data_IF_493890651067
#
_entry.id   IF_493890651067
#
_cell.length_a   1.000
_cell.length_b   1.000
_cell.length_c   1.000
_cell.angle_alpha   90.00
_cell.angle_beta   90.00
_cell.angle_gamma   90.00
#
_symmetry.space_group_name_H-M   'P 1'
#
loop_
_entity.id
_entity.type
_entity.pdbx_description
1 polymer ?
#
# COMPACT_ATOMS: atom_id res chain seq x y z
N UNK A 1 16.64 17.19 44.68
CA UNK A 1 17.43 18.72 45.11
C UNK A 1 16.08 19.72 45.45
N UNK A 2 15.75 19.92 46.50
CA UNK A 2 14.98 21.03 47.32
C UNK A 2 14.85 22.58 47.33
N UNK A 3 14.32 23.02 47.13
CA UNK A 3 14.48 24.66 47.17
C UNK A 3 12.87 25.00 47.63
N UNK A 4 13.30 26.66 48.68
CA UNK A 4 12.09 27.01 48.53
C UNK A 4 11.14 27.47 48.13
N UNK A 5 10.05 28.15 47.85
CA UNK A 5 9.50 28.54 47.02
C UNK A 5 9.67 29.75 46.62
N UNK A 6 10.16 30.89 47.72
CA UNK A 6 10.85 32.42 47.59
C UNK A 6 12.48 32.07 47.01
N UNK A 7 13.27 31.04 47.10
CA UNK A 7 14.43 30.66 46.29
C UNK A 7 14.27 30.64 44.38
N UNK A 8 12.81 30.26 44.24
CA UNK A 8 12.62 29.79 43.15
C UNK A 8 13.51 30.66 41.76
N UNK A 9 13.01 31.53 42.07
CA UNK A 9 13.50 32.68 40.88
C UNK A 9 15.15 32.69 40.32
N UNK A 10 15.68 32.78 41.91
CA UNK A 10 17.16 32.75 42.48
C UNK A 10 18.13 31.63 42.03
N UNK A 11 17.49 30.49 42.24
CA UNK A 11 18.04 29.36 41.47
C UNK A 11 17.91 29.04 39.99
N UNK A 12 17.07 29.52 39.76
CA UNK A 12 16.34 29.69 37.80
C UNK A 12 17.48 30.20 37.32
N UNK A 13 17.86 31.42 37.64
CA UNK A 13 18.72 32.43 37.45
C UNK A 13 19.98 32.14 37.17
N UNK A 14 20.43 31.94 38.36
CA UNK A 14 22.11 30.83 38.66
C UNK A 14 21.86 30.06 37.42
N UNK A 15 21.11 29.05 37.84
CA UNK A 15 20.95 27.81 36.74
C UNK A 15 21.14 28.60 34.89
N UNK A 16 20.56 29.11 34.89
CA UNK A 16 20.76 29.67 33.24
C UNK A 16 22.18 31.06 33.10
N UNK A 17 22.74 31.11 34.18
CA UNK A 17 24.00 31.76 34.34
C UNK A 17 25.34 30.92 33.90
N UNK A 18 25.52 29.62 34.90
CA UNK A 18 25.54 28.52 34.98
C UNK A 18 26.01 27.62 33.73
N UNK A 19 24.70 27.41 32.75
CA UNK A 19 24.61 26.97 31.36
C UNK A 19 25.15 27.89 30.42
N UNK A 20 25.26 29.15 30.63
CA UNK A 20 25.61 30.32 29.84
C UNK A 20 27.25 30.47 29.84
N UNK A 21 27.70 30.13 30.82
CA UNK A 21 29.17 29.49 31.53
C UNK A 21 29.79 28.74 30.66
N UNK A 22 28.92 27.59 30.15
CA UNK A 22 29.75 26.14 29.52
C UNK A 22 29.86 25.06 30.89
N UNK A 23 28.81 25.40 31.86
CA UNK A 23 28.91 24.03 32.81
C UNK A 23 27.44 23.41 32.16
N UNK A 24 27.39 22.04 32.34
CA UNK A 24 26.33 21.14 31.63
C UNK A 24 25.70 20.02 32.94
N UNK A 25 26.57 19.97 33.88
CA UNK A 25 26.20 19.07 35.14
C UNK A 25 26.46 19.86 36.74
N UNK A 26 25.69 19.80 37.55
CA UNK A 26 25.85 20.54 38.89
C UNK A 26 25.34 19.10 39.78
N UNK A 27 26.41 19.54 41.04
CA UNK A 27 26.62 18.13 41.91
C UNK A 27 25.63 19.13 43.56
N UNK A 28 24.85 18.45 43.96
CA UNK A 28 24.68 19.10 45.55
C UNK A 28 23.92 17.60 46.28
N UNK A 29 24.32 18.45 47.70
CA UNK A 29 23.78 17.66 48.54
C UNK A 29 22.33 17.47 48.61
N UNK A 30 21.46 16.42 48.60
CA UNK A 30 20.07 16.27 48.69
C UNK A 30 19.30 16.14 50.22
N UNK A 31 20.51 16.30 51.21
CA UNK A 31 19.98 16.65 52.56
C UNK A 31 19.68 18.25 53.00
N UNK A 32 20.15 19.14 52.62
CA UNK A 32 19.82 20.65 52.50
C UNK A 32 19.28 21.16 51.60
N UNK A 33 18.17 21.92 51.57
CA UNK A 33 17.80 22.60 50.92
C UNK A 33 18.53 24.10 50.44
N UNK A 34 18.50 23.88 48.76
CA UNK A 34 19.71 24.88 47.93
C UNK A 34 18.51 26.56 48.13
N UNK A 35 19.37 27.02 48.42
CA UNK A 35 19.29 28.65 48.08
C UNK A 35 19.95 29.37 47.17
N UNK A 36 20.50 28.91 46.66
CA UNK A 36 21.77 29.51 45.43
C UNK A 36 22.55 29.12 44.58
N UNK A 37 22.47 28.69 43.34
CA UNK A 37 23.49 27.98 42.68
C UNK A 37 24.94 27.97 43.25
N UNK A 38 25.40 29.43 44.17
CA UNK A 38 26.40 29.33 44.25
C UNK A 38 26.78 28.07 45.35
N UNK A 39 26.07 27.33 46.21
CA UNK A 39 26.33 26.50 46.59
C UNK A 39 26.51 25.24 45.99
N UNK A 40 26.43 25.05 44.60
CA UNK A 40 26.27 23.91 43.84
C UNK A 40 27.95 23.79 43.52
N UNK A 41 28.20 22.06 43.08
CA UNK A 41 29.40 22.30 42.17
C UNK A 41 29.11 22.20 41.09
N UNK A 42 29.77 23.03 39.95
CA UNK A 42 29.21 22.72 38.62
C UNK A 42 30.44 22.44 37.26
N UNK A 43 29.70 21.26 36.62
CA UNK A 43 30.99 20.38 35.87
C UNK A 43 30.54 20.67 34.18
N UNK A 44 31.49 21.18 33.55
CA UNK A 44 31.20 20.91 31.71
C UNK A 44 30.91 19.37 30.94
N UNK A 45 31.08 18.31 31.95
CA UNK A 45 30.83 17.58 31.46
C UNK A 45 30.14 16.24 33.04
N UNK A 46 29.75 14.84 32.35
CA UNK A 46 29.02 13.69 33.13
C UNK A 46 30.16 12.99 33.70
N UNK A 47 31.42 12.86 33.87
CA UNK A 47 32.02 12.08 34.10
C UNK A 47 32.92 12.97 35.62
N UNK A 48 33.16 13.95 35.59
CA UNK A 48 33.84 14.99 36.69
C UNK A 48 32.80 15.17 37.39
N UNK A 49 31.15 15.49 37.02
CA UNK A 49 29.95 15.14 38.13
C UNK A 49 30.16 13.95 39.13
N UNK A 50 30.10 13.16 37.90
CA UNK A 50 29.99 11.71 38.77
C UNK A 50 31.21 11.34 39.71
N UNK A 51 32.10 11.75 39.31
CA UNK A 51 33.92 11.25 40.24
C UNK A 51 33.80 11.97 41.28
N UNK A 52 33.14 13.27 41.01
CA UNK A 52 33.03 14.28 42.41
C UNK A 52 32.04 13.60 43.43
N UNK A 53 30.74 13.41 42.81
CA UNK A 53 29.85 12.61 44.41
C UNK A 53 30.41 11.78 44.08
N UNK A 54 31.19 10.72 43.78
CA UNK A 54 31.49 9.02 44.15
C UNK A 54 33.02 9.30 45.10
N UNK A 55 33.48 11.12 44.82
CA UNK A 55 34.71 10.88 45.82
C UNK A 55 34.30 11.54 47.44
N UNK A 56 33.27 12.18 47.17
CA UNK A 56 32.46 13.31 48.75
C UNK A 56 31.61 12.61 49.38
N UNK A 57 32.25 11.15 48.72
CA UNK A 57 30.77 10.05 49.27
C UNK A 57 31.18 9.44 51.02
N UNK A 58 30.49 10.02 51.60
CA UNK A 58 30.73 9.48 53.39
C UNK A 58 29.86 8.65 53.95
N UNK A 59 29.81 8.25 55.15
CA UNK A 59 29.46 7.86 55.31
C UNK A 59 27.82 8.33 56.19
N UNK A 60 27.85 9.60 55.94
CA UNK A 60 27.07 10.61 56.60
C UNK A 60 26.92 11.69 55.26
N UNK A 61 27.52 11.36 54.56
CA UNK A 61 27.56 12.48 53.41
C UNK A 61 27.14 12.10 51.86
N UNK A 62 25.91 12.26 51.46
CA UNK A 62 25.35 11.75 49.75
C UNK A 62 25.68 13.37 48.71
N UNK A 63 26.59 12.92 47.66
CA UNK A 63 26.30 14.18 46.77
C UNK A 63 25.24 13.25 45.65
N UNK A 64 24.56 13.85 44.95
CA UNK A 64 23.43 13.71 43.96
C UNK A 64 24.18 14.57 42.56
N UNK A 65 23.85 14.35 41.71
CA UNK A 65 24.61 15.23 40.17
C UNK A 65 22.90 15.23 39.32
N UNK A 66 22.58 16.33 38.76
CA UNK A 66 22.01 16.75 37.77
C UNK A 66 22.53 17.77 36.39
N UNK A 67 21.86 17.24 35.04
CA UNK A 67 21.97 17.66 33.80
C UNK A 67 21.27 19.73 34.41
N UNK A 68 22.17 20.15 33.98
CA UNK A 68 22.00 22.16 34.16
C UNK A 68 20.50 22.61 33.17
N UNK A 69 20.85 22.13 31.96
CA UNK A 69 19.52 22.37 30.92
C UNK A 69 18.69 21.68 31.22
N UNK A 70 18.36 20.00 31.12
CA UNK A 70 16.66 19.72 31.27
C UNK A 70 16.09 20.56 32.71
N UNK A 71 17.07 20.51 34.17
CA UNK A 71 16.72 20.89 35.23
C UNK A 71 16.03 22.62 34.75
N UNK A 72 17.05 23.32 34.02
CA UNK A 72 16.36 24.76 33.74
C UNK A 72 14.98 24.69 33.39
N UNK A 73 15.06 24.03 32.08
CA UNK A 73 13.69 24.13 31.44
C UNK A 73 12.86 23.44 32.38
N UNK A 74 12.96 22.80 33.34
CA UNK A 74 11.88 22.05 33.77
C UNK A 74 11.09 23.40 34.91
N UNK A 75 12.20 23.89 35.26
CA UNK A 75 12.07 25.05 36.04
C UNK A 75 11.43 26.11 35.48
N UNK A 76 11.52 26.42 34.15
CA UNK A 76 11.05 27.55 33.20
C UNK A 76 9.85 27.05 33.14
N UNK A 77 8.94 25.66 32.61
CA UNK A 77 7.88 24.86 32.35
C UNK A 77 6.93 25.29 34.23
N UNK A 78 7.47 25.21 35.13
CA UNK A 78 7.01 25.23 36.37
C UNK A 78 6.47 26.52 37.09
N UNK A 79 7.30 27.36 35.88
CA UNK A 79 6.32 29.38 36.07
C UNK A 79 5.39 28.93 35.19
N UNK A 80 5.52 28.35 34.02
CA UNK A 80 3.64 28.75 32.87
C UNK A 80 3.01 27.71 33.28
N UNK A 81 3.33 26.72 34.55
CA UNK A 81 2.16 25.72 34.80
C UNK A 81 2.73 25.43 36.30
N UNK A 82 2.04 25.93 37.27
CA UNK A 82 2.05 26.06 38.98
C UNK A 82 1.66 24.41 39.38
N UNK A 83 0.87 24.19 38.28
CA UNK A 83 0.39 22.92 39.44
C UNK A 83 1.24 21.35 38.98
N UNK A 84 2.64 21.93 38.15
CA UNK A 84 3.68 20.88 38.55
C UNK A 84 4.56 21.11 39.21
N UNK A 85 4.61 22.24 40.24
CA UNK A 85 5.27 22.28 41.23
C UNK A 85 5.67 21.86 42.32
N UNK A 86 4.77 20.85 42.41
CA UNK A 86 4.26 20.27 43.92
C UNK A 86 5.05 20.08 45.47
N UNK A 87 4.36 22.13 45.32
CA UNK A 87 4.51 22.57 46.75
C UNK A 87 3.95 21.91 48.11
N UNK A 88 5.28 21.47 48.98
CA UNK A 88 5.14 21.05 50.50
C UNK A 88 5.66 21.77 51.41
N UNK A 89 5.01 22.11 52.47
CA UNK A 89 5.68 22.98 53.50
C UNK A 89 6.46 23.85 52.94
N UNK A 90 6.28 25.01 52.10
CA UNK A 90 6.57 25.37 51.42
C UNK A 90 8.26 25.35 50.68
N UNK A 91 8.54 24.14 50.19
CA UNK A 91 9.27 23.81 49.54
C UNK A 91 8.91 22.83 48.14
N UNK A 92 9.88 23.02 47.57
CA UNK A 92 9.91 22.35 45.72
C UNK A 92 10.81 21.39 45.39
N UNK A 93 10.53 20.21 45.40
CA UNK A 93 11.44 19.38 44.87
C UNK A 93 11.53 19.26 43.19
N UNK A 94 12.95 19.73 43.19
CA UNK A 94 13.14 20.14 41.53
C UNK A 94 13.51 18.37 40.71
N UNK A 95 13.63 17.67 41.97
CA UNK A 95 13.99 16.09 41.44
C UNK A 95 12.53 15.75 40.66
N UNK A 96 11.27 16.21 41.55
CA UNK A 96 9.87 15.44 41.03
C UNK A 96 9.51 16.53 40.00
N UNK A 97 9.85 17.80 39.78
CA UNK A 97 9.15 18.74 38.54
C UNK A 97 10.73 18.26 37.20
N UNK A 98 11.41 18.06 37.66
CA UNK A 98 12.41 17.31 36.18
C UNK A 98 11.41 15.96 36.04
N UNK A 99 11.41 14.87 36.63
CA UNK A 99 10.54 13.75 36.33
C UNK A 99 9.10 14.10 35.82
N UNK A 100 8.53 15.31 36.12
CA UNK A 100 7.34 15.60 35.20
C UNK A 100 7.07 16.23 33.61
N UNK A 101 8.61 17.47 33.76
CA UNK A 101 8.84 17.70 32.77
C UNK A 101 9.44 16.71 31.63
N UNK A 102 9.92 15.67 32.55
CA UNK A 102 10.42 14.46 31.16
C UNK A 102 9.43 13.43 30.82
N UNK A 103 8.29 13.84 31.28
CA UNK A 103 6.88 12.88 31.21
C UNK A 103 6.22 13.69 29.95
N UNK A 104 6.30 15.14 29.74
CA UNK A 104 5.45 16.04 29.58
C UNK A 104 6.01 16.14 27.68
N UNK A 105 7.46 16.18 28.08
CA UNK A 105 8.52 15.70 26.81
C UNK A 105 8.31 14.53 26.11
N UNK A 106 7.91 13.79 26.51
CA UNK A 106 8.06 12.47 25.94
C UNK A 106 6.47 12.46 25.60
N UNK A 107 5.56 12.66 25.64
CA UNK A 107 4.68 12.43 25.43
C UNK A 107 4.01 13.59 24.24
N UNK A 108 4.74 14.91 24.14
CA UNK A 108 4.84 15.71 23.36
C UNK A 108 5.28 14.85 21.71
N UNK A 109 6.44 14.65 21.93
CA UNK A 109 7.19 13.72 20.95
C UNK A 109 6.74 12.57 20.50
N UNK A 110 5.93 11.74 21.46
CA UNK A 110 4.87 10.99 20.77
C UNK A 110 3.94 11.57 19.91
N UNK A 111 3.22 12.93 20.07
CA UNK A 111 2.18 13.15 19.76
C UNK A 111 2.49 13.91 17.95
N UNK A 112 3.96 14.19 18.22
CA UNK A 112 4.51 14.98 16.87
C UNK A 112 4.92 13.78 16.03
N UNK A 113 5.58 12.75 16.74
CA UNK A 113 5.32 11.30 15.44
C UNK A 113 4.47 10.75 15.03
N UNK A 114 3.47 11.14 16.10
CA UNK A 114 2.24 10.26 15.25
C UNK A 114 1.43 11.18 14.34
N UNK A 115 1.46 12.26 14.66
CA UNK A 115 1.27 13.64 13.65
C UNK A 115 2.14 13.23 12.20
N UNK A 116 2.95 13.15 12.35
CA UNK A 116 4.48 12.70 11.09
C UNK A 116 3.94 11.56 10.29
N UNK A 117 3.59 10.35 11.39
CA UNK A 117 2.88 9.21 10.76
C UNK A 117 1.71 9.54 10.01
N UNK A 118 0.96 9.60 10.35
CA UNK A 118 -0.57 9.96 9.85
C UNK A 118 -0.46 10.71 8.69
N UNK A 119 0.37 11.96 8.53
CA UNK A 119 0.70 12.79 7.54
C UNK A 119 1.45 11.75 6.33
N UNK A 120 2.08 10.70 6.45
CA UNK A 120 2.81 9.76 5.46
C UNK A 120 1.92 8.93 5.10
N UNK A 121 0.78 8.11 6.55
CA UNK A 121 0.19 7.57 5.64
C UNK A 121 -1.30 8.01 5.16
N UNK A 122 -1.69 9.27 4.97
CA UNK A 122 -2.28 10.07 4.12
C UNK A 122 -1.61 10.28 2.82
N UNK A 123 -0.80 10.50 2.84
CA UNK A 123 0.37 10.98 1.40
C UNK A 123 0.22 9.22 0.78
N UNK A 124 0.30 8.66 1.00
CA UNK A 124 1.14 7.00 1.05
C UNK A 124 -0.17 6.52 0.28
N UNK A 125 -1.48 6.59 0.60
CA UNK A 125 -2.37 6.20 0.53
C UNK A 125 -3.51 7.17 -0.83
N UNK A 126 -3.24 8.62 -0.58
CA UNK A 126 -3.42 9.68 -2.32
C UNK A 126 -2.78 8.85 -3.27
N UNK A 127 -1.42 8.73 -3.10
CA UNK A 127 -0.42 7.97 -3.99
C UNK A 127 -0.76 6.70 -4.48
N UNK A 128 -1.46 5.71 -3.55
CA UNK A 128 -2.20 4.31 -4.02
C UNK A 128 -2.81 4.61 -4.57
N UNK A 129 -4.41 5.30 -4.33
CA UNK A 129 -5.04 5.69 -5.10
C UNK A 129 -5.12 6.22 -6.66
N UNK A 130 -4.10 6.95 -6.64
CA UNK A 130 -3.22 7.51 -8.09
C UNK A 130 -2.83 6.70 -9.11
N UNK A 131 -2.18 5.71 -8.59
CA UNK A 131 -0.97 4.78 -8.72
C UNK A 131 -2.29 3.21 -9.26
N UNK A 132 -3.04 3.23 -8.48
CA UNK A 132 -3.75 2.15 -8.94
C UNK A 132 -4.96 2.56 -10.14
N UNK A 133 -4.78 3.72 -10.65
CA UNK A 133 -5.04 4.11 -11.90
C UNK A 133 -7.43 4.91 -11.40
N UNK A 134 -7.24 5.40 -10.56
CA UNK A 134 -8.13 6.59 -10.02
C UNK A 134 -8.19 7.23 -10.41
N UNK A 135 -6.69 8.33 -10.49
CA UNK A 135 -6.46 9.37 -10.89
C UNK A 135 -5.97 10.24 -9.46
N UNK A 136 -6.25 11.56 -9.74
CA UNK A 136 -6.02 12.30 -8.63
C UNK A 136 -7.50 13.24 -7.82
N UNK A 137 -7.18 14.08 -6.85
CA UNK A 137 -8.39 15.06 -5.85
C UNK A 137 -8.89 13.70 -5.54
N UNK A 138 -8.05 12.85 -4.34
CA UNK A 138 -8.92 12.08 -3.51
C UNK A 138 -8.09 12.67 -2.16
N UNK A 139 -7.19 13.61 -2.23
CA UNK A 139 -6.47 13.68 -0.65
C UNK A 139 -7.43 14.37 0.44
N UNK A 140 -8.28 15.49 -0.50
CA UNK A 140 -9.12 16.29 0.39
C UNK A 140 -10.47 15.39 1.04
N UNK A 141 -11.06 14.46 0.60
CA UNK A 141 -11.95 13.25 1.11
C UNK A 141 -11.33 12.35 1.84
N UNK A 142 -10.16 11.93 1.38
CA UNK A 142 -9.66 10.90 2.36
C UNK A 142 -9.22 11.74 3.45
N UNK A 143 -8.76 12.93 3.56
CA UNK A 143 -8.07 13.18 4.64
C UNK A 143 -9.73 13.26 6.06
N UNK A 144 -10.56 14.05 4.95
CA UNK A 144 -12.39 13.94 6.22
C UNK A 144 -12.23 12.67 6.37
N UNK A 145 -12.61 11.21 5.73
CA UNK A 145 -12.47 10.14 6.16
C UNK A 145 -12.04 9.49 7.18
N UNK A 146 -10.61 10.07 7.27
CA UNK A 146 -9.54 9.55 8.37
C UNK A 146 -10.08 10.48 9.13
N UNK A 147 -9.80 11.74 9.15
CA UNK A 147 -10.15 12.02 10.44
C UNK A 147 -11.55 11.98 11.48
N UNK A 148 -12.63 11.72 10.57
CA UNK A 148 -13.92 11.00 11.78
C UNK A 148 -13.20 9.89 12.47
N UNK A 149 -12.37 8.98 11.86
CA UNK A 149 -11.75 7.87 12.90
C UNK A 149 -12.49 6.71 12.78
N UNK A 150 -13.57 6.65 11.73
CA UNK A 150 -13.58 5.39 11.66
C UNK A 150 -13.28 4.18 11.46
N UNK A 151 -13.59 2.94 11.88
CA UNK A 151 -12.48 1.54 11.60
C UNK A 151 -12.91 1.39 9.93
N UNK A 152 -13.71 1.61 9.49
CA UNK A 152 -13.86 1.39 8.16
C UNK A 152 -14.64 2.95 6.97
N UNK A 153 -14.36 2.55 6.32
CA UNK A 153 -15.05 3.75 5.23
C UNK A 153 -14.89 3.39 3.54
N UNK A 154 -15.47 3.84 3.01
CA UNK A 154 -15.38 3.93 1.57
C UNK A 154 -15.60 5.19 0.72
N UNK A 155 -14.96 5.25 -0.52
CA UNK A 155 -15.21 5.74 -1.15
C UNK A 155 -15.53 5.74 -2.87
N UNK A 156 -16.61 6.12 -3.21
CA UNK A 156 -17.27 6.06 -4.70
C UNK A 156 -16.22 6.62 -5.66
N UNK A 157 -16.17 5.97 -6.77
CA UNK A 157 -15.47 6.50 -8.30
C UNK A 157 -16.62 6.13 -9.12
N UNK A 158 -16.58 7.15 -10.48
CA UNK A 158 -17.12 6.14 -12.02
C UNK A 158 -16.56 7.00 -13.26
N UNK A 159 -15.78 6.19 -13.78
CA UNK A 159 -15.37 6.58 -14.46
C UNK A 159 -16.19 6.00 -16.42
N UNK A 160 -16.02 6.89 -17.41
CA UNK A 160 -16.22 5.99 -18.69
C UNK A 160 -15.61 5.48 -19.70
N UNK A 161 -15.15 4.04 -19.90
CA UNK A 161 -14.22 3.32 -20.91
C UNK A 161 -15.27 3.33 -22.09
N UNK A 162 -15.05 4.03 -23.17
CA UNK A 162 -16.10 3.84 -24.28
C UNK A 162 -17.49 4.48 -23.86
N UNK A 163 -18.14 3.56 -24.46
CA UNK A 163 -19.72 3.34 -24.06
C UNK A 163 -19.87 3.28 -22.67
N UNK A 164 -18.97 2.31 -22.01
CA UNK A 164 -19.23 1.54 -21.10
C UNK A 164 -18.99 2.33 -19.64
N UNK A 165 -20.22 2.44 -19.18
CA UNK A 165 -19.68 3.08 -17.71
C UNK A 165 -19.26 1.73 -16.05
N UNK A 166 -17.85 2.34 -15.68
CA UNK A 166 -17.80 1.45 -14.40
C UNK A 166 -17.48 2.29 -13.29
N UNK A 167 -18.72 2.19 -12.22
CA UNK A 167 -18.61 2.36 -10.77
C UNK A 167 -17.91 1.39 -10.19
N UNK A 168 -17.02 1.66 -9.40
CA UNK A 168 -16.25 1.77 -8.15
C UNK A 168 -16.17 2.07 -6.61
N UNK A 169 -16.37 1.01 -5.96
CA UNK A 169 -16.15 1.37 -4.38
C UNK A 169 -15.18 1.27 -3.62
N UNK A 170 -14.22 2.15 -3.22
CA UNK A 170 -12.60 2.47 -2.90
C UNK A 170 -13.39 1.89 -1.34
N UNK A 171 -12.31 0.18 -0.56
CA UNK A 171 -13.02 -0.02 0.32
C UNK A 171 -10.94 0.16 1.42
N UNK A 172 -11.76 1.18 2.42
CA UNK A 172 -10.30 1.60 3.66
C UNK A 172 -10.72 0.97 4.93
N UNK A 173 -10.05 0.35 5.54
CA UNK A 173 -9.63 0.32 7.08
C UNK A 173 -8.70 0.59 7.78
N UNK A 174 -9.05 0.95 9.19
CA UNK A 174 -7.69 1.51 10.20
C UNK A 174 -7.14 0.29 10.68
N UNK A 175 -6.10 0.18 10.13
CA UNK A 175 -5.29 -0.93 11.58
C UNK A 175 -5.33 -1.44 13.05
N UNK A 176 -5.55 -2.57 13.50
CA UNK A 176 -6.04 -2.67 14.70
C UNK A 176 -4.48 -2.69 15.68
N UNK A 177 -3.97 -2.19 14.55
CA UNK A 177 -2.08 -2.08 15.83
C UNK A 177 -1.91 -0.66 16.01
N UNK A 178 -2.29 0.65 14.94
CA UNK A 178 -1.91 1.39 15.25
C UNK A 178 -2.92 2.72 14.16
N UNK A 179 -2.62 3.84 14.50
CA UNK A 179 -3.61 5.01 13.83
C UNK A 179 -3.80 4.54 12.52
N UNK A 180 -2.92 3.83 11.75
CA UNK A 180 -2.85 4.04 10.05
C UNK A 180 -4.06 3.32 9.48
N UNK A 181 -4.34 4.08 8.31
CA UNK A 181 -6.00 3.35 7.45
C UNK A 181 -4.65 2.56 6.26
N UNK A 182 -5.79 1.83 5.69
CA UNK A 182 -4.96 0.74 4.15
C UNK A 182 -6.26 0.78 3.43
N UNK A 183 -5.92 1.34 2.18
CA UNK A 183 -6.60 0.64 0.90
C UNK A 183 -6.52 -0.76 0.57
N UNK A 184 -7.59 -1.06 1.09
CA UNK A 184 -7.54 -3.21 1.09
C UNK A 184 -8.09 -3.67 -0.16
N UNK A 185 -9.05 -2.80 -0.67
CA UNK A 185 -9.96 -3.51 -2.06
C UNK A 185 -10.73 -2.70 -3.05
N UNK A 186 -11.17 -2.58 -4.18
CA UNK A 186 -12.38 -1.97 -4.65
C UNK A 186 -13.22 -2.92 -5.14
N UNK A 187 -14.16 -2.75 -5.36
CA UNK A 187 -15.24 -3.16 -6.17
C UNK A 187 -15.52 -2.42 -6.88
N UNK A 188 -15.99 -3.59 -8.29
CA UNK A 188 -16.24 -2.45 -9.31
C UNK A 188 -16.63 -3.17 -10.21
N UNK A 189 -17.97 -2.08 -10.77
CA UNK A 189 -19.74 -2.24 -11.38
C UNK A 189 -19.03 -2.12 -12.66
N UNK A 190 -19.44 -2.91 -13.85
CA UNK A 190 -19.10 -2.71 -15.12
C UNK A 190 -20.89 -2.88 -15.73
N UNK A 191 -21.15 -1.55 -16.22
CA UNK A 191 -22.60 -1.51 -16.76
C UNK A 191 -22.00 -1.15 -18.10
N UNK A 192 -22.18 -2.35 -19.15
CA UNK A 192 -22.03 -2.38 -20.76
C UNK A 192 -23.34 -1.23 -21.52
N UNK A 193 -22.77 -0.23 -22.33
CA UNK A 193 -23.89 0.19 -23.38
C UNK A 193 -25.55 -0.95 -23.85
N UNK A 194 -26.11 -0.81 -23.83
CA UNK A 194 -27.11 -1.52 -23.99
C UNK A 194 -27.68 -2.80 -23.34
N UNK A 195 -27.28 -3.10 -22.46
CA UNK A 195 -26.99 -4.32 -21.43
C UNK A 195 -27.95 -3.38 -19.93
N UNK A 196 -28.97 -4.72 -19.78
CA UNK A 196 -29.49 -4.35 -18.03
C UNK A 196 -28.32 -5.00 -17.46
N UNK A 197 -27.87 -5.70 -17.15
CA UNK A 197 -27.32 -6.15 -16.49
C UNK A 197 -25.58 -6.01 -16.21
N UNK A 198 -25.38 -5.54 -15.39
CA UNK A 198 -24.01 -5.26 -14.29
C UNK A 198 -23.46 -6.58 -13.90
N UNK A 199 -22.08 -6.38 -14.52
CA UNK A 199 -21.23 -7.37 -13.91
C UNK A 199 -20.35 -6.74 -12.60
N UNK A 200 -20.24 -7.39 -11.86
CA UNK A 200 -19.69 -7.14 -10.71
C UNK A 200 -18.28 -8.08 -10.09
N UNK A 201 -17.08 -7.48 -9.94
CA UNK A 201 -15.90 -8.12 -9.44
C UNK A 201 -15.43 -6.72 -8.35
N UNK A 202 -14.87 -7.70 -7.38
CA UNK A 202 -14.04 -7.47 -6.52
C UNK A 202 -12.38 -7.27 -6.31
N UNK A 203 -11.78 -6.58 -7.00
CA UNK A 203 -10.52 -6.46 -7.06
C UNK A 203 -9.55 -5.85 -5.32
N UNK A 204 -8.54 -6.86 -5.19
CA UNK A 204 -7.79 -6.58 -4.13
C UNK A 204 -6.39 -5.88 -4.01
N UNK A 205 -6.28 -5.11 -3.27
CA UNK A 205 -4.71 -4.37 -3.53
C UNK A 205 -4.04 -4.89 -2.96
N UNK A 206 -3.05 -5.32 -3.13
CA UNK A 206 -1.57 -6.13 -2.69
C UNK A 206 -0.44 -5.14 -2.91
N UNK A 207 0.84 -5.74 -1.84
CA UNK A 207 1.92 -5.30 -2.05
C UNK A 207 2.63 -5.51 -3.26
N UNK A 208 2.68 -5.44 -4.40
CA UNK A 208 3.69 -5.40 -5.43
C UNK A 208 2.55 -5.52 -6.93
N UNK A 209 1.43 -6.07 -7.07
CA UNK A 209 0.59 -6.48 -8.31
C UNK A 209 -0.80 -6.46 -8.02
N UNK A 210 -0.98 -4.89 -7.79
CA UNK A 210 -2.12 -4.41 -7.88
C UNK A 210 -2.77 -4.33 -9.93
N UNK A 211 -4.24 -4.82 -9.97
CA UNK A 211 -5.06 -4.86 -10.90
C UNK A 211 -5.37 -3.09 -10.69
N UNK A 212 -5.11 -2.37 -11.78
CA UNK A 212 -5.27 -0.75 -11.92
C UNK A 212 -6.84 -0.77 -12.46
N UNK A 213 -7.39 0.19 -12.14
CA UNK A 213 -9.26 0.42 -12.35
C UNK A 213 -8.92 0.56 -14.01
N UNK A 214 -8.43 0.79 -14.90
CA UNK A 214 -8.69 0.29 -16.43
C UNK A 214 -8.24 -1.03 -16.59
N UNK A 215 -7.15 -1.69 -16.01
CA UNK A 215 -6.89 -3.29 -16.13
C UNK A 215 -8.00 -3.84 -16.03
N UNK A 216 -8.90 -3.57 -14.81
CA UNK A 216 -9.69 -4.19 -13.50
C UNK A 216 -11.25 -3.59 -15.03
N UNK A 217 -11.33 -2.80 -15.96
CA UNK A 217 -12.38 -2.92 -16.98
C UNK A 217 -11.97 -4.18 -17.79
N UNK A 218 -10.60 -3.89 -18.57
CA UNK A 218 -10.85 -4.93 -19.35
C UNK A 218 -10.52 -6.17 -18.92
N UNK A 219 -10.25 -6.68 -18.06
CA UNK A 219 -10.57 -8.24 -17.14
C UNK A 219 -11.91 -8.39 -17.30
N UNK A 220 -12.58 -7.40 -16.87
CA UNK A 220 -14.06 -7.65 -16.75
C UNK A 220 -14.92 -7.38 -18.15
N UNK A 221 -14.44 -7.36 -19.37
CA UNK A 221 -14.52 -6.99 -20.74
C UNK A 221 -13.66 -8.76 -21.10
N UNK A 222 -13.34 -9.24 -20.49
CA UNK A 222 -13.08 -10.73 -20.77
C UNK A 222 -11.09 -10.91 -21.14
N UNK A 223 -10.74 -9.54 -21.58
CA UNK A 223 -9.29 -9.43 -21.94
C UNK A 223 -8.83 -9.94 -20.79
N UNK A 224 -7.27 -10.07 -21.53
CA UNK A 224 -5.83 -10.63 -20.66
C UNK A 224 -5.06 -9.54 -20.08
N UNK A 225 -4.63 -9.28 -19.01
CA UNK A 225 -3.74 -8.47 -18.33
C UNK A 225 -2.37 -9.32 -18.06
N UNK A 226 -0.91 -8.69 -18.77
CA UNK A 226 0.19 -9.11 -18.18
C UNK A 226 0.24 -8.34 -16.63
N UNK A 227 0.85 -9.06 -15.61
CA UNK A 227 1.44 -8.76 -14.68
C UNK A 227 2.72 -9.51 -13.91
N UNK A 228 3.33 -8.49 -13.72
CA UNK A 228 4.54 -9.03 -12.08
C UNK A 228 3.74 -9.71 -11.38
N UNK A 229 3.43 -11.16 -11.07
CA UNK A 229 2.89 -11.65 -9.55
C UNK A 229 4.21 -11.99 -8.62
N UNK A 230 3.85 -12.24 -7.84
CA UNK A 230 4.41 -12.69 -6.26
C UNK A 230 4.09 -14.30 -6.04
N UNK A 231 5.05 -14.98 -5.57
CA UNK A 231 4.60 -16.19 -4.71
C UNK A 231 4.49 -16.46 -4.03
N UNK A 232 4.22 -17.55 -3.07
CA UNK A 232 4.25 -17.77 -1.64
C UNK A 232 5.66 -17.43 -1.12
N UNK A 233 6.81 -17.64 -1.55
CA UNK A 233 8.15 -17.96 -1.49
C UNK A 233 8.58 -16.25 -1.64
N UNK A 234 7.90 -15.11 -1.80
CA UNK A 234 8.05 -13.91 -2.55
C UNK A 234 8.83 -13.42 -3.70
N UNK A 235 9.16 -14.69 -4.37
CA UNK A 235 9.61 -15.06 -5.92
C UNK A 235 8.72 -14.08 -7.39
N UNK A 236 8.92 -12.80 -7.40
CA UNK A 236 8.68 -12.21 -8.68
C UNK A 236 8.57 -13.06 -9.95
N UNK A 237 7.11 -13.07 -10.61
CA UNK A 237 7.34 -14.22 -12.16
C UNK A 237 6.39 -13.45 -12.67
N UNK A 238 6.27 -13.48 -14.17
CA UNK A 238 5.35 -12.73 -15.08
C UNK A 238 4.15 -13.79 -15.26
N UNK A 239 2.98 -13.34 -16.07
CA UNK A 239 1.75 -13.84 -16.07
C UNK A 239 1.04 -13.30 -16.43
N UNK A 240 0.06 -13.75 -17.88
CA UNK A 240 -1.18 -12.94 -18.28
C UNK A 240 -2.07 -13.81 -17.17
N UNK A 241 -3.06 -12.80 -16.95
CA UNK A 241 -4.47 -13.08 -16.10
C UNK A 241 -5.51 -12.56 -16.92
N UNK A 242 -6.78 -13.56 -16.77
CA UNK A 242 -8.01 -13.33 -17.13
C UNK A 242 -8.95 -13.48 -16.08
N UNK A 243 -10.24 -13.05 -16.24
CA UNK A 243 -11.41 -13.83 -15.41
C UNK A 243 -11.85 -15.06 -16.05
N UNK A 244 -12.55 -16.22 -15.28
CA UNK A 244 -12.77 -17.07 -15.57
C UNK A 244 -14.75 -17.01 -15.43
N UNK A 245 -15.42 -16.54 -16.18
CA UNK A 245 -16.79 -16.27 -16.45
C UNK A 245 -17.37 -17.55 -15.76
N UNK A 246 -16.93 -18.75 -15.91
CA UNK A 246 -17.33 -19.99 -15.48
C UNK A 246 -17.32 -20.37 -14.22
N UNK A 247 -16.79 -19.85 -13.33
CA UNK A 247 -16.53 -20.12 -11.65
C UNK A 247 -16.15 -18.95 -11.52
N UNK A 248 -16.95 -19.11 -10.03
CA UNK A 248 -16.89 -17.93 -8.98
C UNK A 248 -16.44 -18.44 -7.50
N UNK A 249 -15.64 -17.60 -6.92
CA UNK A 249 -15.99 -18.36 -5.57
C UNK A 249 -16.86 -18.14 -4.64
N UNK A 250 -16.74 -18.53 -3.51
CA UNK A 250 -18.07 -18.67 -2.47
C UNK A 250 -18.32 -16.67 -2.17
N UNK A 251 -18.03 -15.82 -2.35
CA UNK A 251 -18.20 -14.20 -2.37
C UNK A 251 -18.88 -13.89 -3.51
N UNK A 252 -19.16 -14.87 -4.73
CA UNK A 252 -19.39 -14.68 -5.98
C UNK A 252 -18.45 -13.80 -6.86
N UNK A 253 -17.37 -13.70 -6.50
CA UNK A 253 -16.19 -13.09 -7.59
C UNK A 253 -15.87 -14.35 -8.44
N UNK A 254 -15.74 -13.71 -9.93
CA UNK A 254 -14.96 -14.44 -10.77
C UNK A 254 -13.39 -14.88 -10.54
N UNK A 255 -13.05 -16.40 -10.84
CA UNK A 255 -11.74 -16.98 -10.54
C UNK A 255 -11.06 -16.11 -11.38
N UNK A 256 -9.62 -16.30 -11.58
CA UNK A 256 -8.51 -15.98 -12.50
C UNK A 256 -7.91 -17.03 -12.85
N UNK A 257 -7.40 -16.82 -14.00
CA UNK A 257 -7.00 -17.68 -15.12
C UNK A 257 -5.19 -17.35 -15.16
N UNK A 258 -4.64 -18.25 -14.73
CA UNK A 258 -3.06 -17.37 -15.12
C UNK A 258 -2.00 -18.45 -16.30
N UNK A 259 -1.60 -17.76 -17.22
CA UNK A 259 -1.20 -17.82 -18.36
C UNK A 259 0.78 -17.43 -17.76
N UNK A 260 1.20 -18.33 -17.04
CA UNK A 260 2.70 -18.32 -16.67
C UNK A 260 3.77 -17.95 -17.84
N UNK A 261 4.82 -17.90 -17.94
CA UNK A 261 5.89 -18.29 -18.82
C UNK A 261 5.91 -19.31 -19.30
N UNK A 262 5.74 -20.54 -18.55
CA UNK A 262 5.19 -22.10 -18.95
C UNK A 262 4.95 -22.50 -19.81
N UNK A 263 3.14 -21.64 -20.31
CA UNK A 263 2.29 -21.83 -21.05
C UNK A 263 2.89 -21.48 -22.20
N UNK A 264 4.18 -20.56 -22.40
CA UNK A 264 4.45 -20.45 -24.00
C UNK A 264 3.85 -19.81 -25.02
N UNK A 265 2.68 -18.26 -24.30
CA UNK A 265 2.44 -17.54 -25.08
C UNK A 265 3.54 -16.35 -25.31
N UNK A 266 3.77 -16.08 -26.71
CA UNK A 266 4.66 -15.42 -27.05
C UNK A 266 4.08 -14.02 -27.78
N UNK A 267 3.71 -12.80 -27.30
CA UNK A 267 2.91 -12.23 -27.65
C UNK A 267 3.22 -11.24 -29.33
N UNK A 268 4.92 -11.00 -29.01
CA UNK A 268 5.67 -10.30 -29.84
C UNK A 268 5.67 -11.45 -31.43
N UNK A 269 5.95 -12.75 -30.80
CA UNK A 269 6.05 -13.45 -31.90
C UNK A 269 4.20 -14.08 -32.72
N UNK A 270 3.39 -13.60 -31.54
CA UNK A 270 1.93 -13.64 -32.43
C UNK A 270 1.57 -12.53 -32.79
N UNK A 271 2.01 -10.96 -32.67
CA UNK A 271 2.28 -10.04 -33.12
C UNK A 271 2.61 -9.94 -35.15
N UNK A 272 4.05 -10.81 -34.78
CA UNK A 272 4.72 -10.81 -36.03
C UNK A 272 4.20 -11.32 -37.17
N UNK A 273 3.22 -12.26 -36.62
CA UNK A 273 2.50 -12.98 -37.80
C UNK A 273 1.67 -12.14 -38.66
N UNK A 274 1.48 -11.25 -38.31
CA UNK A 274 0.70 -10.13 -39.19
C UNK A 274 1.66 -8.61 -40.04
N UNK A 275 1.11 -8.26 -40.60
CA UNK A 275 2.00 -7.55 -41.36
C UNK A 275 1.35 -5.52 -40.58
N UNK A 276 1.95 -5.90 -39.48
CA UNK A 276 1.48 -4.30 -38.95
C UNK A 276 2.56 -3.71 -39.02
N UNK A 277 2.37 -2.48 -39.50
CA UNK A 277 3.52 -1.11 -39.30
C UNK A 277 4.23 -0.78 -38.30
N UNK A 278 3.71 -0.90 -37.28
CA UNK A 278 3.85 -0.47 -36.19
C UNK A 278 5.54 -1.29 -35.89
N UNK A 279 4.96 -2.36 -35.68
CA UNK A 279 6.05 -3.19 -35.36
C UNK A 279 7.85 -3.12 -36.42
N UNK A 280 7.42 -2.34 -37.01
CA UNK A 280 8.50 -1.51 -38.02
C UNK A 280 9.81 -0.64 -37.06
N UNK A 281 9.34 0.00 -36.42
CA UNK A 281 9.66 0.84 -35.21
C UNK A 281 9.76 0.47 -33.77
N UNK A 282 10.80 0.25 -32.99
CA UNK A 282 10.99 -0.19 -31.67
C UNK A 282 10.02 0.86 -30.75
N UNK A 283 10.29 2.26 -31.12
CA UNK A 283 9.31 2.72 -30.34
C UNK A 283 7.89 2.86 -30.47
N UNK A 284 7.15 2.31 -31.44
CA UNK A 284 5.97 2.20 -32.00
C UNK A 284 5.47 0.79 -31.57
N UNK A 285 6.38 -0.16 -31.53
CA UNK A 285 6.41 -1.73 -30.98
C UNK A 285 6.30 -1.67 -29.50
N UNK A 286 7.24 -0.82 -29.01
CA UNK A 286 7.31 -0.63 -27.17
C UNK A 286 5.84 -0.26 -26.95
N UNK A 287 5.28 1.06 -27.51
CA UNK A 287 4.25 1.35 -27.10
C UNK A 287 2.84 0.76 -27.61
N UNK A 288 3.34 -0.25 -28.45
CA UNK A 288 2.05 -1.19 -28.88
C UNK A 288 1.75 -2.78 -27.87
N UNK A 289 3.47 -3.32 -27.53
CA UNK A 289 3.33 -4.22 -26.47
C UNK A 289 3.05 -4.03 -24.72
N UNK A 290 3.39 -2.64 -24.74
CA UNK A 290 2.45 -1.82 -23.19
C UNK A 290 1.51 -2.21 -23.66
N UNK A 291 0.27 -1.15 -24.33
CA UNK A 291 -0.69 -1.13 -24.24
C UNK A 291 -1.79 -2.52 -24.52
N UNK A 292 -0.80 -3.53 -25.03
CA UNK A 292 -1.11 -4.74 -24.98
C UNK A 292 -1.51 -5.68 -23.82
N UNK A 293 -0.08 -4.96 -23.14
CA UNK A 293 -0.08 -6.00 -21.59
C UNK A 293 -0.96 -5.27 -20.74
N UNK A 294 -1.31 -4.05 -21.11
CA UNK A 294 -2.58 -3.50 -19.86
C UNK A 294 -3.77 -4.08 -20.39
N UNK A 295 -4.10 -5.08 -21.70
CA UNK A 295 -5.22 -5.70 -21.72
C UNK A 295 -6.14 -4.84 -22.93
N UNK A 296 -5.11 -3.54 -23.52
CA UNK A 296 -6.16 -2.84 -24.47
C UNK A 296 -6.25 -3.61 -25.78
N UNK A 297 -7.18 -2.94 -26.36
CA UNK A 297 -7.44 -2.81 -27.84
C UNK A 297 -6.56 -1.91 -28.50
N UNK A 298 -5.86 -2.00 -29.21
CA UNK A 298 -5.11 -1.33 -29.60
C UNK A 298 -5.48 -1.28 -31.18
N UNK A 299 -5.81 0.12 -32.02
CA UNK A 299 -5.34 0.26 -33.18
C UNK A 299 -3.88 0.38 -34.37
N UNK A 300 -3.74 -0.16 -34.52
CA UNK A 300 -2.99 -0.50 -35.69
C UNK A 300 -3.31 -0.39 -37.24
N UNK A 301 -1.89 -0.77 -38.09
CA UNK A 301 -1.65 -0.09 -39.61
C UNK A 301 -1.43 -1.37 -40.13
N UNK A 302 -2.33 -2.13 -40.64
CA UNK A 302 -1.61 -3.06 -41.70
C UNK A 302 -1.35 -2.87 -42.92
N UNK A 303 -0.42 -3.24 -43.48
CA UNK A 303 0.16 -3.03 -44.50
C UNK A 303 0.49 -4.51 -45.83
N UNK A 304 -0.81 -4.35 -46.69
CA UNK A 304 -1.01 -5.26 -47.09
C UNK A 304 -0.90 -4.94 -48.97
N UNK A 305 0.09 -5.80 -49.40
CA UNK A 305 -0.03 -5.18 -51.23
C UNK A 305 0.22 -3.73 -51.24
N UNK A 306 1.00 -2.82 -50.37
CA UNK A 306 1.20 -1.44 -50.44
C UNK A 306 -0.03 -0.94 -50.15
N UNK A 307 -0.88 -0.77 -49.60
CA UNK A 307 -1.83 -0.89 -48.98
C UNK A 307 -1.99 -0.81 -47.40
N UNK A 308 -2.67 0.39 -46.91
CA UNK A 308 -2.43 0.72 -45.36
C UNK A 308 -4.53 0.15 -45.45
N UNK A 309 -4.55 -0.24 -44.20
CA UNK A 309 -5.86 -0.52 -43.32
C UNK A 309 -5.48 -0.51 -42.13
N UNK A 310 -6.44 0.14 -41.38
CA UNK A 310 -6.47 -0.08 -40.18
C UNK A 310 -7.22 -0.82 -39.12
N UNK A 311 -6.82 -1.84 -38.29
CA UNK A 311 -7.42 -2.52 -38.00
C UNK A 311 -7.12 -2.61 -36.13
N UNK A 312 -8.07 -3.17 -35.01
CA UNK A 312 -7.33 -3.16 -34.26
C UNK A 312 -7.01 -4.46 -33.50
N UNK A 313 -5.91 -4.37 -32.67
CA UNK A 313 -5.75 -6.03 -32.18
C UNK A 313 -5.97 -5.87 -30.87
N UNK A 314 -5.95 -7.28 -29.98
CA UNK A 314 -5.78 -7.39 -28.39
C UNK A 314 -4.89 -8.83 -28.06
N UNK A 315 -4.45 -8.80 -27.12
CA UNK A 315 -3.84 -9.97 -26.60
C UNK A 315 -4.64 -11.14 -26.69
N UNK A 316 -4.62 -12.32 -27.36
CA UNK A 316 -5.09 -13.67 -26.70
C UNK A 316 -4.22 -14.60 -26.47
N UNK A 317 -3.64 -15.04 -24.83
CA UNK A 317 -2.32 -15.53 -24.35
C UNK A 317 -3.42 -17.13 -24.14
N UNK A 318 -4.80 -17.47 -23.95
CA UNK A 318 -5.60 -18.64 -24.19
C UNK A 318 -5.45 -19.25 -25.55
N UNK A 319 -5.29 -18.45 -26.46
CA UNK A 319 -4.98 -19.36 -27.40
C UNK A 319 -3.58 -19.25 -28.50
N UNK A 320 -2.75 -18.69 -27.46
CA UNK A 320 -1.46 -17.87 -28.14
C UNK A 320 -1.47 -17.56 -29.31
N UNK A 321 -2.43 -16.29 -29.75
CA UNK A 321 -2.57 -15.63 -30.15
C UNK A 321 -3.06 -13.90 -30.05
N UNK A 322 -3.02 -13.24 -30.99
CA UNK A 322 -3.91 -12.03 -31.13
C UNK A 322 -5.05 -12.15 -31.58
N UNK A 323 -6.17 -11.27 -31.51
CA UNK A 323 -7.53 -10.84 -32.20
C UNK A 323 -6.84 -9.69 -32.63
N UNK A 324 -7.72 -9.79 -34.14
CA UNK A 324 -8.12 -8.67 -35.01
C UNK A 324 -9.20 -8.33 -35.17
N UNK A 325 -9.69 -7.09 -35.39
CA UNK A 325 -10.81 -6.45 -35.34
C UNK A 325 -10.98 -5.95 -36.76
N UNK A 326 -11.75 -5.16 -37.08
CA UNK A 326 -12.18 -4.03 -38.16
C UNK A 326 -12.29 -2.75 -37.34
N UNK A 327 -13.35 -1.95 -38.15
CA UNK A 327 -13.43 -0.79 -38.20
C UNK A 327 -14.63 -0.67 -37.24
N UNK A 328 -15.78 -1.69 -37.34
CA UNK A 328 -16.72 -1.86 -36.39
C UNK A 328 -16.38 -3.14 -35.11
N UNK A 329 -15.57 -3.05 -35.06
CA UNK A 329 -15.32 -4.11 -33.99
C UNK A 329 -15.71 -5.40 -34.14
N UNK A 330 -15.83 -5.99 -35.54
CA UNK A 330 -15.96 -7.59 -35.57
C UNK A 330 -14.34 -8.01 -35.82
N UNK A 331 -14.84 -9.18 -35.24
CA UNK A 331 -13.82 -10.22 -35.10
C UNK A 331 -12.92 -11.31 -36.47
N UNK A 332 -11.78 -10.58 -36.73
CA UNK A 332 -11.65 -11.04 -38.12
C UNK A 332 -11.11 -12.19 -37.99
N UNK A 333 -11.31 -13.27 -38.67
CA UNK A 333 -10.67 -14.80 -38.89
C UNK A 333 -10.85 -15.67 -37.63
N UNK A 334 -12.43 -15.78 -36.60
CA UNK A 334 -13.24 -16.06 -36.15
C UNK A 334 -14.05 -17.07 -36.96
N UNK A 335 -13.90 -18.11 -36.14
CA UNK A 335 -15.09 -19.14 -37.26
C UNK A 335 -16.74 -18.41 -37.38
N UNK A 336 -17.11 -17.93 -35.80
CA UNK A 336 -18.20 -16.72 -36.56
C UNK A 336 -18.36 -15.93 -37.05
N UNK A 337 -17.08 -15.03 -37.59
CA UNK A 337 -17.33 -14.43 -38.64
C UNK A 337 -16.76 -14.97 -39.98
N UNK A 338 -16.27 -15.91 -40.37
CA UNK A 338 -16.46 -16.70 -41.42
C UNK A 338 -17.95 -17.29 -41.60
N UNK A 339 -18.46 -17.56 -40.54
CA UNK A 339 -20.20 -18.30 -40.48
C UNK A 339 -21.29 -16.50 -40.86
N UNK A 340 -20.70 -15.63 -40.50
CA UNK A 340 -21.69 -14.13 -40.84
C UNK A 340 -21.04 -13.88 -41.91
N UNK A 341 -19.76 -14.35 -42.61
CA UNK A 341 -19.88 -14.00 -44.31
C UNK A 341 -20.32 -14.92 -45.41
N UNK A 342 -20.49 -16.00 -44.38
CA UNK A 342 -20.85 -17.24 -45.36
C UNK A 342 -22.71 -17.26 -45.44
N UNK A 343 -23.03 -16.87 -44.36
CA UNK A 343 -24.59 -16.40 -44.01
C UNK A 343 -24.99 -15.48 -45.29
N UNK A 344 -24.16 -14.48 -45.70
CA UNK A 344 -25.02 -13.37 -47.28
C UNK A 344 -24.55 -14.28 -48.00
N UNK A 345 -23.85 -15.11 -48.08
CA UNK A 345 -23.72 -15.56 -49.19
C UNK A 345 -24.20 -17.37 -49.83
N UNK A 346 -24.91 -18.13 -48.98
CA UNK A 346 -25.34 -19.16 -49.13
C UNK A 346 -26.72 -19.53 -48.46
N UNK A 347 -27.94 -18.88 -49.15
CA UNK A 347 -29.22 -19.79 -48.13
C UNK A 347 -29.26 -21.18 -49.41
N UNK A 348 -28.95 -22.08 -48.81
CA UNK A 348 -29.85 -23.51 -48.68
C UNK A 348 -28.55 -24.63 -47.72
N UNK A 349 -29.99 -25.09 -46.84
CA UNK A 349 -29.74 -26.92 -46.97
C UNK A 349 -28.75 -27.59 -45.35
N UNK A 350 -29.35 -27.58 -44.86
CA UNK A 350 -29.22 -29.24 -43.90
C UNK A 350 -28.16 -29.53 -43.28
N UNK A 351 -28.47 -29.29 -41.53
CA UNK A 351 -28.32 -30.09 -40.53
C UNK A 351 -27.27 -31.18 -41.04
N UNK A 352 -26.01 -31.47 -39.91
CA UNK A 352 -25.88 -32.51 -38.98
C UNK A 352 -24.98 -32.15 -38.23
N UNK A 353 -25.17 -33.02 -36.75
CA UNK A 353 -24.24 -32.33 -35.60
C UNK A 353 -23.28 -33.52 -35.85
N UNK A 354 -21.68 -32.85 -34.95
CA UNK A 354 -20.80 -33.60 -34.21
C UNK A 354 -20.50 -33.00 -33.00
N UNK A 355 -20.48 -33.14 -31.88
CA UNK A 355 -20.43 -32.46 -30.27
C UNK A 355 -18.72 -33.79 -29.87
N UNK A 356 -17.33 -32.93 -30.25
CA UNK A 356 -16.32 -33.10 -29.30
C UNK A 356 -16.04 -32.40 -27.99
N UNK A 357 -16.63 -33.18 -26.91
CA UNK A 357 -15.65 -32.36 -25.68
C UNK A 357 -14.29 -32.14 -25.59
N UNK A 358 -13.37 -31.35 -25.71
CA UNK A 358 -12.21 -31.25 -25.24
C UNK A 358 -11.87 -31.57 -23.68
N UNK A 359 -11.49 -32.56 -22.82
CA UNK A 359 -11.45 -32.32 -21.81
C UNK A 359 -10.75 -31.78 -21.10
N UNK A 360 -10.88 -30.97 -20.03
CA UNK A 360 -10.52 -29.94 -19.48
C UNK A 360 -9.05 -31.02 -18.73
N UNK A 361 -7.59 -30.01 -18.49
CA UNK A 361 -6.71 -30.48 -17.83
C UNK A 361 -6.78 -29.56 -16.73
N UNK A 362 -7.40 -30.74 -15.25
CA UNK A 362 -7.01 -30.53 -13.95
C UNK A 362 -5.46 -30.63 -14.32
N UNK A 363 -5.14 -29.19 -13.11
CA UNK A 363 -4.24 -29.61 -12.56
C UNK A 363 -4.20 -28.28 -10.89
N UNK A 364 -4.65 -29.73 -10.01
CA UNK A 364 -4.43 -29.29 -8.45
C UNK A 364 -3.49 -30.05 -8.43
N UNK A 365 -2.32 -29.56 -6.98
CA UNK A 365 -2.62 -28.50 -6.39
C UNK A 365 -0.72 -29.13 -5.49
N UNK A 366 -0.85 -28.29 -4.73
CA UNK A 366 0.14 -28.47 -3.46
C UNK A 366 0.23 -29.94 -3.15
N UNK A 367 2.16 -30.10 -3.04
CA UNK A 367 1.86 -31.40 -2.29
C UNK A 367 2.54 -31.00 -0.76
N UNK A 368 1.72 -31.93 -0.11
CA UNK A 368 1.68 -32.28 1.34
C UNK A 368 2.03 -34.03 1.15
N UNK A 369 3.03 -34.60 1.67
CA UNK A 369 3.00 -35.96 2.59
C UNK A 369 1.81 -36.65 2.74
N UNK A 370 2.16 -37.64 2.33
CA UNK A 370 1.53 -39.07 3.20
C UNK A 370 2.07 -40.45 3.00
N UNK A 371 2.71 -40.75 4.39
CA UNK A 371 3.51 -42.11 4.53
C UNK A 371 2.94 -43.28 3.45
N UNK A 372 3.57 -44.38 3.72
CA UNK A 372 3.54 -45.71 3.56
C UNK A 372 2.19 -46.34 3.88
N UNK A 373 1.52 -47.02 3.06
CA UNK A 373 0.84 -48.04 3.40
C UNK A 373 0.65 -49.32 2.19
N UNK A 374 1.57 -50.12 2.04
CA UNK A 374 1.61 -51.11 1.79
C UNK A 374 -0.10 -52.21 2.13
N UNK A 375 -0.99 -52.72 0.95
CA UNK A 375 -1.61 -53.81 1.14
C UNK A 375 -2.17 -54.51 -0.41
N UNK A 376 -1.68 -55.39 -1.45
CA UNK A 376 -1.74 -56.51 -1.22
C UNK A 376 -3.39 -56.79 -1.62
N UNK A 377 -3.32 -57.47 -3.09
CA UNK A 377 -4.43 -58.10 -4.05
C UNK A 377 -5.19 -59.30 -3.09
N UNK A 378 -6.10 -59.67 -3.27
CA UNK A 378 -7.34 -61.22 -2.88
C UNK A 378 -8.50 -60.54 -3.05
N UNK A 379 -9.08 -60.61 -4.59
CA UNK A 379 -9.56 -61.67 -4.88
C UNK A 379 -11.27 -61.91 -5.08
N UNK A 380 -12.29 -62.14 -5.52
CA UNK A 380 -13.19 -62.26 -5.84
C UNK A 380 -13.81 -63.21 -4.29
N UNK A 381 -15.34 -62.73 -4.69
CA UNK A 381 -16.73 -63.59 -4.87
C UNK A 381 -17.36 -62.65 -5.63
#
# INVERSE_FOLDING_TARGET
MKIAVEDYNTVLEGLAELHTEGYAYIAFDPAFPLTDVRELNAFDNSYDAVEYCHEMRTDVDFFEYESIWPLYRAMEKGLEDSNLLDVKDGMIDLSVLLKAYYHIESETNKHKNNMDMNQKNLDYLTDQIKYTGFGEGFADVLKEKVATGDKEFKIDHSAKFGNDTVDATLNFSKSKQSDMYFFNSYNASLQKEGSAEKLEQTFYINRGSNITFKEAYNLMEGRAVHKELQNKAEEKYNSWVQLDFKHSDENGNFRIKKFSENYGYDMEAALSKHPIKELQRDDFKDSLMDSLKKGNVQLVTFQVDGKEQKHYVEANPQFKTVNVYDSDMQRLGSREARAQNQSQGESQDNKKANKAEVKDAEVVGDGATSEKAKKTRGQKV
#
